data_IF_486278415261
#
_entry.id   IF_486278415261
#
_cell.length_a   1.000
_cell.length_b   1.000
_cell.length_c   1.000
_cell.angle_alpha   90.00
_cell.angle_beta   90.00
_cell.angle_gamma   90.00
#
_symmetry.space_group_name_H-M   'P 1'
#
loop_
_entity.id
_entity.type
_entity.pdbx_description
1 polymer ?
#
# COMPACT_ATOMS: atom_id res chain seq x y z
N UNK A 1 19.18 -2.74 -10.35
CA UNK A 1 18.46 -4.00 -10.57
C UNK A 1 19.00 -3.87 -12.00
N UNK A 2 19.29 -4.84 -12.78
CA UNK A 2 17.93 -5.55 -14.16
C UNK A 2 16.66 -5.90 -13.86
N UNK A 3 16.14 -5.86 -15.11
CA UNK A 3 14.42 -5.93 -15.14
C UNK A 3 14.40 -7.25 -14.63
N UNK A 4 14.68 -8.42 -14.89
CA UNK A 4 14.60 -9.55 -13.86
C UNK A 4 14.35 -9.78 -12.50
N UNK A 5 15.24 -9.04 -12.26
CA UNK A 5 15.80 -8.77 -10.29
C UNK A 5 14.76 -8.02 -9.97
N UNK A 6 14.67 -6.85 -10.58
CA UNK A 6 13.09 -5.77 -10.02
C UNK A 6 12.23 -6.18 -10.31
N UNK A 7 11.97 -7.25 -11.22
CA UNK A 7 10.41 -7.66 -11.36
C UNK A 7 10.29 -8.67 -9.94
N UNK A 8 11.24 -9.53 -9.99
CA UNK A 8 11.33 -10.18 -8.33
C UNK A 8 11.40 -9.34 -7.40
N UNK A 9 12.11 -8.75 -6.91
CA UNK A 9 12.32 -7.46 -6.39
C UNK A 9 10.54 -7.28 -5.63
N UNK A 10 9.98 -6.70 -6.85
CA UNK A 10 8.62 -6.00 -6.66
C UNK A 10 7.42 -6.94 -6.08
N UNK A 11 7.88 -8.18 -7.32
CA UNK A 11 6.47 -8.92 -6.07
C UNK A 11 6.96 -10.07 -4.91
N UNK A 12 8.01 -9.75 -4.19
CA UNK A 12 8.68 -9.99 -3.32
C UNK A 12 8.41 -9.21 -1.84
N UNK A 13 8.53 -7.81 -2.28
CA UNK A 13 8.56 -6.35 -1.93
C UNK A 13 7.05 -6.07 -0.81
N UNK A 14 6.62 -5.16 -0.33
CA UNK A 14 5.50 -4.32 -0.66
C UNK A 14 5.99 -2.90 -1.07
N UNK A 15 5.49 -2.51 -2.14
CA UNK A 15 5.93 -1.66 -3.33
C UNK A 15 5.23 -0.33 -3.24
N UNK A 16 3.89 -0.35 -2.06
CA UNK A 16 2.82 0.32 -2.60
C UNK A 16 1.82 0.30 -1.22
N UNK A 17 1.24 1.08 -1.16
CA UNK A 17 -0.11 1.39 0.02
C UNK A 17 -0.53 0.05 0.02
N UNK A 18 -1.37 -0.10 -1.24
CA UNK A 18 -2.33 -1.31 -0.91
C UNK A 18 -1.58 -2.70 -0.55
N UNK A 19 -0.68 -2.92 -1.43
CA UNK A 19 0.33 -3.93 -0.70
C UNK A 19 0.33 -4.09 0.35
N UNK A 20 0.97 -3.22 1.63
CA UNK A 20 0.82 -2.95 2.57
C UNK A 20 -0.80 -3.20 3.43
N UNK A 21 -1.49 -2.60 2.73
CA UNK A 21 -2.94 -3.06 3.54
C UNK A 21 -3.15 -4.48 3.57
N UNK A 22 -3.21 -4.82 2.41
CA UNK A 22 -3.19 -6.26 2.33
C UNK A 22 -2.61 -7.35 2.83
N UNK A 23 -1.42 -6.98 3.01
CA UNK A 23 -0.08 -7.88 4.01
C UNK A 23 -0.67 -7.93 5.38
N UNK A 24 -0.75 -6.61 5.85
CA UNK A 24 -1.16 -5.93 7.48
C UNK A 24 -3.00 -7.16 7.72
N UNK A 25 -3.66 -6.81 6.44
CA UNK A 25 -5.13 -7.26 6.84
C UNK A 25 -4.45 -8.95 6.87
N UNK A 26 -3.80 -9.35 6.28
CA UNK A 26 -3.70 -10.91 6.26
C UNK A 26 -3.19 -11.42 7.09
N UNK A 27 -1.90 -10.50 7.88
CA UNK A 27 -1.43 -10.93 8.97
C UNK A 27 -2.54 -10.82 10.31
N UNK A 28 -3.68 -9.59 10.48
CA UNK A 28 -4.64 -10.52 11.19
C UNK A 28 -5.64 -11.12 10.94
N UNK A 29 -6.19 -12.00 10.04
CA UNK A 29 -6.25 -13.20 9.99
C UNK A 29 -5.52 -13.86 10.30
N UNK A 30 -4.04 -14.37 9.62
CA UNK A 30 -3.17 -15.04 10.26
C UNK A 30 -3.17 -15.24 11.97
N UNK A 31 -3.17 -13.96 12.51
CA UNK A 31 -2.57 -14.25 14.26
C UNK A 31 -4.66 -14.38 14.98
N UNK A 32 -5.39 -14.42 13.79
CA UNK A 32 -7.30 -14.97 14.56
C UNK A 32 -7.08 -16.72 14.51
N UNK A 33 -6.30 -17.28 13.51
CA UNK A 33 -6.58 -18.40 12.72
C UNK A 33 -5.34 -19.41 13.57
N UNK A 34 -4.27 -18.82 13.71
CA UNK A 34 -2.72 -19.66 13.93
C UNK A 34 -2.63 -19.29 15.49
N UNK A 35 -2.14 -20.32 16.32
CA UNK A 35 -1.59 -20.32 17.50
C UNK A 35 -0.21 -20.50 17.81
N UNK A 36 0.34 -20.48 16.54
CA UNK A 36 2.11 -20.95 16.59
C UNK A 36 3.26 -20.26 17.38
N UNK A 37 2.65 -18.68 17.63
CA UNK A 37 3.29 -17.99 18.49
C UNK A 37 3.52 -18.43 19.64
N UNK A 38 3.06 -18.90 20.33
CA UNK A 38 2.50 -19.34 21.96
C UNK A 38 2.40 -18.36 22.81
N UNK A 39 1.55 -16.95 21.88
CA UNK A 39 0.94 -16.09 23.04
C UNK A 39 -0.11 -16.50 23.89
N UNK A 40 -0.43 -16.02 24.73
CA UNK A 40 -1.32 -15.89 25.50
C UNK A 40 -2.97 -15.48 24.54
N UNK A 41 -3.76 -15.82 24.53
CA UNK A 41 -5.03 -15.63 24.74
C UNK A 41 -5.13 -13.82 24.64
N UNK A 42 -4.72 -13.49 26.03
CA UNK A 42 -4.81 -11.82 26.19
C UNK A 42 -3.66 -10.84 24.87
N UNK A 43 -2.58 -11.63 25.28
CA UNK A 43 -1.92 -11.15 24.10
C UNK A 43 -2.52 -10.76 22.69
N UNK A 44 -2.49 -12.19 22.19
CA UNK A 44 -3.58 -12.12 21.05
C UNK A 44 -4.17 -11.00 20.63
N UNK A 45 -5.30 -10.98 21.93
CA UNK A 45 -6.36 -9.80 21.53
C UNK A 45 -5.74 -8.44 21.27
N UNK A 46 -4.56 -8.19 22.22
CA UNK A 46 -4.36 -6.89 22.45
C UNK A 46 -3.07 -6.43 21.01
N UNK A 47 -2.41 -7.40 20.14
CA UNK A 47 -1.79 -7.97 19.03
C UNK A 47 -3.07 -7.35 18.19
N UNK A 48 -3.83 -8.27 17.61
CA UNK A 48 -4.79 -8.29 16.83
C UNK A 48 -5.35 -6.80 16.69
N UNK A 49 -5.77 -5.96 18.27
CA UNK A 49 -5.80 -4.64 18.28
C UNK A 49 -5.52 -3.70 17.37
N UNK A 50 -3.74 -3.68 17.88
CA UNK A 50 -3.10 -3.24 17.47
C UNK A 50 -3.00 -2.79 15.79
N UNK A 51 -2.82 -4.26 15.41
CA UNK A 51 -2.99 -4.42 13.87
C UNK A 51 -4.09 -3.70 13.29
N UNK A 52 -5.31 -3.39 13.83
CA UNK A 52 -6.40 -3.25 13.37
C UNK A 52 -6.45 -1.15 12.91
N UNK A 53 -5.53 -1.04 14.80
CA UNK A 53 -5.55 0.27 14.66
C UNK A 53 -4.54 0.74 13.56
N UNK A 54 -3.77 0.37 13.85
CA UNK A 54 -2.09 0.44 12.21
C UNK A 54 -2.66 0.45 11.01
N UNK A 55 -3.64 -0.59 10.87
CA UNK A 55 -4.57 -0.51 9.34
C UNK A 55 -5.37 0.41 9.11
N UNK A 56 -5.84 1.02 9.96
CA UNK A 56 -6.72 2.37 9.72
C UNK A 56 -5.98 3.43 10.03
N UNK A 57 -4.95 3.79 10.74
CA UNK A 57 -3.52 4.69 10.50
C UNK A 57 -2.93 4.53 9.07
N UNK A 58 -2.60 3.52 8.36
CA UNK A 58 -2.16 3.24 7.24
C UNK A 58 -3.43 3.76 6.20
N UNK A 59 -4.28 3.01 6.29
CA UNK A 59 -5.70 3.92 5.40
C UNK A 59 -6.35 5.02 5.28
N UNK A 60 -5.78 5.52 6.33
CA UNK A 60 -5.97 7.48 6.37
C UNK A 60 -4.41 7.87 6.14
N UNK A 61 -3.66 7.50 5.72
CA UNK A 61 -1.95 8.14 5.68
C UNK A 61 -1.71 8.32 4.34
N UNK A 62 -1.66 9.38 3.63
CA UNK A 62 -0.82 9.89 2.22
C UNK A 62 0.28 9.08 1.91
N UNK A 63 0.93 8.16 1.32
CA UNK A 63 1.90 7.72 0.82
C UNK A 63 2.79 8.49 0.30
N UNK A 64 4.29 8.48 0.68
CA UNK A 64 5.20 9.62 -0.08
C UNK A 64 5.00 8.67 -1.65
N UNK A 65 5.51 9.70 -2.22
CA UNK A 65 5.40 9.55 -3.78
C UNK A 65 7.13 9.03 -4.31
N UNK A 66 6.97 8.03 -4.62
CA UNK A 66 8.75 7.59 -4.57
C UNK A 66 8.49 7.90 -6.36
N UNK A 67 9.89 8.56 -6.60
CA UNK A 67 10.80 8.53 -8.03
C UNK A 67 11.42 7.34 -8.58
N UNK A 68 11.62 6.44 -7.51
CA UNK A 68 12.72 4.94 -7.92
C UNK A 68 12.15 4.30 -7.75
N UNK A 69 12.26 2.72 -8.56
CA UNK A 69 11.57 1.77 -7.83
C UNK A 69 12.28 0.93 -6.77
N UNK A 70 13.00 0.82 -6.38
CA UNK A 70 14.09 0.50 -5.62
C UNK A 70 13.39 0.67 -4.30
N UNK A 71 12.80 1.60 -4.15
CA UNK A 71 12.06 1.93 -2.96
C UNK A 71 10.68 1.00 -2.25
N UNK A 72 10.55 -0.02 -1.01
CA UNK A 72 9.90 -0.77 -0.32
C UNK A 72 9.70 0.00 0.85
N UNK A 73 8.25 -0.77 1.08
CA UNK A 73 7.83 -0.43 2.70
C UNK A 73 7.97 -2.06 3.33
N UNK A 74 8.12 -1.62 4.59
CA UNK A 74 8.36 -3.05 6.09
C UNK A 74 7.63 -2.46 6.96
N UNK A 75 6.67 -3.56 7.64
CA UNK A 75 6.86 -2.81 8.42
C UNK A 75 6.88 -3.99 9.78
N UNK A 76 7.36 -3.56 11.23
CA UNK A 76 8.20 -4.55 12.47
C UNK A 76 7.51 -3.98 13.46
N UNK A 77 6.83 -5.10 14.21
CA UNK A 77 6.92 -5.23 15.41
C UNK A 77 8.45 -4.45 16.68
N UNK A 78 8.07 -3.07 16.62
CA UNK A 78 9.37 -2.40 18.23
C UNK A 78 8.61 -2.55 20.02
N UNK A 79 9.60 -2.17 20.18
CA UNK A 79 9.09 -2.62 21.96
C UNK A 79 7.57 -1.58 22.09
N UNK A 80 7.41 -0.12 21.34
CA UNK A 80 6.73 0.45 21.91
C UNK A 80 5.33 0.05 20.89
N UNK A 81 4.92 -0.76 19.86
CA UNK A 81 4.17 -0.99 19.19
C UNK A 81 4.38 -1.86 17.55
N UNK A 82 3.95 -1.20 16.67
CA UNK A 82 4.35 -1.30 15.04
C UNK A 82 4.53 -0.33 13.88
N UNK A 83 5.53 -0.44 13.28
CA UNK A 83 5.72 0.91 12.70
C UNK A 83 6.05 0.24 11.70
N UNK A 84 5.68 1.21 10.50
CA UNK A 84 5.63 1.09 8.91
C UNK A 84 7.46 2.16 7.95
N UNK A 85 8.14 1.26 7.85
CA UNK A 85 9.26 2.08 7.04
C UNK A 85 9.47 1.93 5.76
N UNK A 86 9.59 3.38 5.00
CA UNK A 86 9.70 3.60 3.92
C UNK A 86 11.44 2.68 3.68
N UNK A 87 11.93 2.37 2.85
CA UNK A 87 13.16 1.90 2.53
C UNK A 87 13.57 1.91 1.06
N UNK A 88 14.87 2.05 1.22
CA UNK A 88 15.58 2.04 -0.11
C UNK A 88 16.45 0.79 -0.28
N UNK A 89 16.12 -0.01 -1.28
CA UNK A 89 17.39 -1.22 -1.54
C UNK A 89 18.35 -0.40 -2.58
N UNK A 90 19.45 -0.55 -1.61
CA UNK A 90 21.08 -0.09 -1.87
C UNK A 90 21.75 -1.42 -3.22
N UNK A 91 21.68 -2.90 -2.26
CA UNK A 91 21.98 -3.66 -2.71
C UNK A 91 20.71 -5.14 -2.62
N UNK A 92 20.73 -5.71 -3.34
CA UNK A 92 19.94 -7.43 -3.48
C UNK A 92 20.83 -8.33 -3.80
N UNK A 93 20.90 -8.84 -2.84
CA UNK A 93 21.75 -10.75 -3.48
C UNK A 93 20.59 -11.66 -3.51
N UNK A 94 20.88 -12.39 -4.49
CA UNK A 94 20.14 -14.00 -4.29
C UNK A 94 20.92 -15.03 -4.25
N UNK A 95 20.11 -16.03 -3.92
CA UNK A 95 20.40 -16.96 -3.73
C UNK A 95 20.75 -18.23 -4.73
N UNK A 96 21.34 -19.46 -4.70
CA UNK A 96 21.76 -19.83 -5.94
C UNK A 96 20.66 -20.24 -7.04
N UNK A 97 19.37 -20.51 -6.24
CA UNK A 97 18.22 -20.53 -6.59
C UNK A 97 17.39 -19.60 -7.20
N UNK A 98 17.93 -18.47 -7.15
CA UNK A 98 16.87 -17.22 -7.43
C UNK A 98 16.48 -16.71 -6.51
N UNK A 99 16.27 -16.58 -5.21
CA UNK A 99 15.73 -16.22 -4.15
C UNK A 99 16.35 -14.71 -3.40
N UNK A 100 15.41 -14.35 -2.65
CA UNK A 100 16.28 -13.31 -1.92
C UNK A 100 17.58 -13.47 -0.85
N UNK A 101 18.09 -13.83 -0.92
CA UNK A 101 19.08 -14.21 -0.15
C UNK A 101 19.34 -12.93 1.01
N UNK A 102 19.52 -11.42 0.59
CA UNK A 102 19.26 -10.18 1.36
C UNK A 102 19.18 -9.33 0.62
N UNK A 103 18.83 -8.16 1.43
CA UNK A 103 18.70 -6.55 1.07
C UNK A 103 19.42 -5.98 1.80
N UNK A 104 20.46 -4.69 1.63
CA UNK A 104 20.81 -3.85 2.12
C UNK A 104 20.00 -2.43 1.91
N UNK A 105 20.00 -1.50 3.02
CA UNK A 105 19.41 -0.58 3.18
C UNK A 105 20.38 0.38 4.25
N UNK A 106 20.79 1.58 3.65
CA UNK A 106 21.65 2.15 3.87
C UNK A 106 20.17 3.63 4.25
N UNK A 107 19.43 3.56 4.23
CA UNK A 107 18.24 4.96 4.55
C UNK A 107 17.14 4.03 4.35
N UNK A 108 16.43 4.24 6.13
CA UNK A 108 15.01 3.83 6.50
C UNK A 108 14.25 5.59 6.58
N UNK A 109 12.75 5.05 6.65
CA UNK A 109 12.33 6.81 6.78
C UNK A 109 10.92 5.89 7.50
N UNK A 110 10.50 6.29 8.68
CA UNK A 110 9.32 6.24 9.30
C UNK A 110 7.97 6.85 9.11
N UNK A 111 7.46 6.01 8.01
CA UNK A 111 6.38 6.59 7.72
C UNK A 111 4.82 7.01 8.60
N UNK A 112 4.87 5.51 9.63
CA UNK A 112 3.61 5.05 10.08
C UNK A 112 4.05 4.47 11.32
N UNK A 113 3.29 4.87 12.46
CA UNK A 113 3.39 4.11 14.04
C UNK A 113 2.25 4.27 14.38
N UNK A 114 2.03 2.99 14.85
CA UNK A 114 0.99 2.67 15.56
C UNK A 114 1.42 2.05 17.72
N UNK A 115 0.71 3.07 17.97
CA UNK A 115 1.91 2.70 19.37
C UNK A 115 1.14 1.72 20.48
N UNK A 116 1.50 1.06 21.31
CA UNK A 116 1.35 0.25 22.43
C UNK A 116 0.70 1.04 23.80
N UNK A 117 -0.16 0.55 24.09
CA UNK A 117 -0.54 1.15 25.93
C UNK A 117 0.66 0.38 26.85
N UNK A 118 1.06 1.58 27.65
CA UNK A 118 2.02 1.66 28.70
C UNK A 118 1.10 1.68 30.15
N UNK A 119 1.06 0.14 30.50
CA UNK A 119 -0.22 -0.17 31.84
C UNK A 119 0.75 0.14 33.01
N UNK A 120 0.37 1.03 33.87
CA UNK A 120 0.79 0.34 35.44
C UNK A 120 1.12 -1.01 35.91
N UNK A 121 1.76 -1.14 36.71
CA UNK A 121 1.32 -2.61 37.48
C UNK A 121 0.15 -3.34 37.78
N UNK A 122 -0.58 -2.15 38.48
CA UNK A 122 -2.15 -2.79 39.29
C UNK A 122 -2.78 -2.71 37.38
N UNK A 123 -2.54 -2.13 36.94
CA UNK A 123 -3.22 -2.34 35.36
C UNK A 123 -3.04 -3.81 34.50
N UNK A 124 -2.12 -3.69 34.97
CA UNK A 124 -1.15 -5.03 34.23
C UNK A 124 -1.39 -6.19 34.79
N UNK A 125 -1.44 -6.00 36.74
CA UNK A 125 -2.07 -7.16 37.41
C UNK A 125 -3.54 -7.07 37.14
N UNK A 126 -4.74 -6.66 36.71
CA UNK A 126 -5.97 -6.84 36.13
C UNK A 126 -6.14 -8.25 34.79
N UNK A 127 -4.99 -7.21 33.86
CA UNK A 127 -4.82 -8.04 32.33
C UNK A 127 -4.96 -9.55 32.50
N UNK A 128 -4.38 -9.96 32.95
CA UNK A 128 -3.02 -11.31 33.83
C UNK A 128 -3.66 -12.11 34.88
N UNK A 129 -4.88 -11.41 35.82
CA UNK A 129 -5.83 -11.56 36.88
C UNK A 129 -4.62 -12.02 37.88
N UNK A 130 -3.80 -11.27 38.33
CA UNK A 130 -2.91 -11.36 39.12
C UNK A 130 -2.89 -10.42 40.15
N UNK A 131 -1.96 -10.68 41.11
CA UNK A 131 -1.84 -9.78 42.44
C UNK A 131 -0.85 -8.98 42.10
N UNK A 132 -1.03 -7.28 42.22
CA UNK A 132 0.13 -6.09 42.20
C UNK A 132 1.96 -6.69 42.32
N UNK A 133 1.49 -7.33 43.75
CA UNK A 133 2.53 -7.79 44.35
C UNK A 133 3.65 -8.73 43.75
N UNK A 134 2.72 -9.87 42.46
CA UNK A 134 2.71 -10.65 41.85
C UNK A 134 3.87 -10.36 40.38
N UNK A 135 3.44 -8.88 39.65
CA UNK A 135 4.21 -8.46 38.76
C UNK A 135 5.54 -7.68 39.31
N UNK A 136 5.31 -7.23 40.63
CA UNK A 136 6.56 -6.13 41.09
C UNK A 136 7.34 -7.57 41.06
N UNK A 137 7.33 -8.61 42.02
CA UNK A 137 8.27 -10.01 41.86
C UNK A 137 8.19 -10.17 41.07
N UNK A 138 7.40 -10.49 39.80
CA UNK A 138 8.60 -10.57 38.35
C UNK A 138 9.35 -9.67 37.61
N UNK A 139 9.07 -8.19 38.00
CA UNK A 139 9.98 -7.26 37.69
C UNK A 139 11.36 -7.28 38.59
N UNK A 140 11.37 -7.18 39.89
CA UNK A 140 12.22 -7.53 40.24
C UNK A 140 13.62 -8.75 39.60
N UNK A 141 12.73 -9.74 39.19
CA UNK A 141 13.11 -11.18 38.74
C UNK A 141 14.31 -10.55 37.42
N UNK A 142 13.63 -10.32 36.73
CA UNK A 142 14.07 -9.97 35.60
C UNK A 142 13.10 -10.71 34.17
N UNK A 143 11.67 -10.74 34.35
CA UNK A 143 11.00 -11.81 33.86
C UNK A 143 9.66 -11.11 33.29
N UNK A 144 9.85 -9.36 33.50
CA UNK A 144 9.18 -8.54 32.35
C UNK A 144 10.38 -7.56 31.70
N UNK A 145 10.49 -8.18 30.66
CA UNK A 145 12.18 -7.26 30.85
C UNK A 145 12.05 -5.97 29.93
N UNK A 146 10.97 -5.65 28.88
CA UNK A 146 10.67 -4.66 28.26
C UNK A 146 9.56 -3.61 29.39
N UNK A 147 10.01 -3.76 30.90
CA UNK A 147 8.94 -2.99 31.73
C UNK A 147 10.17 -1.24 31.75
N UNK A 148 9.52 -0.27 31.72
CA UNK A 148 10.26 1.03 31.63
C UNK A 148 9.90 1.52 33.43
N UNK A 149 11.10 2.18 33.75
CA UNK A 149 11.04 2.88 35.21
C UNK A 149 10.54 3.86 34.63
N UNK A 150 9.55 4.96 35.15
CA UNK A 150 9.25 6.67 35.18
C UNK A 150 9.26 6.98 36.59
N UNK A 151 9.94 7.75 37.06
CA UNK A 151 10.35 7.78 38.32
C UNK A 151 10.21 6.80 39.57
N UNK A 152 9.04 6.98 40.16
CA UNK A 152 9.46 5.90 41.15
C UNK A 152 8.21 4.70 40.53
N UNK A 153 7.60 4.67 39.40
CA UNK A 153 6.64 4.22 38.61
C UNK A 153 7.05 2.65 37.70
N UNK A 154 6.53 1.80 37.85
CA UNK A 154 7.04 1.23 36.59
C UNK A 154 5.66 0.89 35.62
N UNK A 155 6.16 0.77 34.10
CA UNK A 155 5.63 1.02 33.28
C UNK A 155 5.61 -0.12 32.52
N UNK A 156 4.06 -1.15 32.13
CA UNK A 156 4.47 -2.55 31.21
C UNK A 156 4.02 -2.20 29.92
N UNK A 157 4.33 -2.22 28.74
CA UNK A 157 4.31 -2.30 27.34
C UNK A 157 2.84 -3.46 27.53
N UNK A 158 1.54 -3.12 26.66
CA UNK A 158 0.59 -3.45 26.99
C UNK A 158 0.70 -5.66 25.82
N UNK A 159 1.55 -4.99 25.01
CA UNK A 159 2.50 -5.92 24.18
C UNK A 159 3.45 -7.65 25.46
N UNK A 160 3.59 -6.83 26.32
CA UNK A 160 3.99 -7.92 27.57
C UNK A 160 3.67 -8.75 27.58
N UNK A 161 3.96 -10.30 27.19
CA UNK A 161 2.99 -11.38 27.80
C UNK A 161 3.02 -11.71 29.32
N UNK A 162 2.45 -12.73 29.84
CA UNK A 162 2.59 -12.95 31.12
C UNK A 162 3.70 -14.31 31.22
N UNK A 163 4.90 -13.95 32.24
CA UNK A 163 5.90 -14.43 32.08
C UNK A 163 6.28 -16.06 32.22
N UNK A 164 6.62 -16.80 31.40
CA UNK A 164 6.53 -18.60 31.49
C UNK A 164 7.86 -18.97 32.67
N UNK A 165 7.32 -20.14 33.23
CA UNK A 165 8.05 -20.78 34.04
C UNK A 165 9.50 -21.29 33.58
N UNK A 166 10.18 -20.82 34.32
CA UNK A 166 11.44 -21.08 34.26
C UNK A 166 12.53 -19.70 33.99
N UNK A 167 13.33 -19.83 33.52
CA UNK A 167 14.25 -18.97 32.87
C UNK A 167 14.58 -18.68 31.07
N UNK A 168 14.31 -17.82 30.28
CA UNK A 168 14.45 -17.98 29.28
C UNK A 168 15.45 -16.52 28.77
N UNK A 169 16.47 -17.28 27.90
CA UNK A 169 18.00 -17.01 27.48
C UNK A 169 17.20 -15.38 26.59
N UNK A 170 17.78 -14.17 26.53
CA UNK A 170 18.18 -12.97 26.59
C UNK A 170 19.36 -11.94 26.11
N UNK A 171 19.11 -11.23 25.04
CA UNK A 171 20.00 -10.58 24.59
C UNK A 171 19.67 -8.82 25.16
N UNK A 172 20.03 -7.84 25.55
CA UNK A 172 20.69 -6.56 25.68
C UNK A 172 21.00 -5.69 24.34
N UNK A 173 20.96 -4.37 23.91
CA UNK A 173 21.45 -3.60 23.36
C UNK A 173 21.42 -2.84 24.46
N UNK A 174 22.90 -1.61 24.48
CA UNK A 174 23.38 -0.43 25.40
C UNK A 174 23.19 0.35 25.06
N UNK A 175 22.82 1.33 24.71
CA UNK A 175 22.87 2.36 23.94
C UNK A 175 23.64 3.48 24.85
N UNK A 176 23.10 3.38 26.12
CA UNK A 176 23.59 4.70 26.89
C UNK A 176 23.34 3.99 28.89
N UNK A 177 24.38 4.16 29.41
CA UNK A 177 23.89 3.64 30.72
C UNK A 177 24.50 4.90 31.52
N UNK A 178 23.27 4.82 32.73
CA UNK A 178 23.90 6.13 34.12
C UNK A 178 25.30 5.90 34.67
N UNK A 179 25.77 7.02 35.57
CA UNK A 179 26.47 6.60 36.36
C UNK A 179 26.58 6.18 37.73
N UNK A 180 25.50 5.75 37.74
CA UNK A 180 25.08 4.63 38.79
C UNK A 180 24.74 3.33 38.41
N UNK A 181 24.94 3.04 37.56
CA UNK A 181 25.23 1.56 36.83
C UNK A 181 26.41 1.26 36.40
N UNK A 182 26.92 2.59 36.13
CA UNK A 182 28.01 2.45 35.37
C UNK A 182 29.62 2.09 37.00
N UNK A 183 28.94 2.77 38.12
CA UNK A 183 29.56 2.88 39.59
C UNK A 183 29.78 1.06 39.98
N UNK A 184 28.37 0.18 39.56
CA UNK A 184 28.27 -0.70 40.47
C UNK A 184 28.76 -1.45 39.12
N UNK A 185 28.61 -1.13 37.91
CA UNK A 185 29.09 -2.13 37.17
C UNK A 185 29.48 -2.23 35.96
N UNK A 186 31.00 -1.33 36.34
CA UNK A 186 31.96 -0.69 35.47
C UNK A 186 32.11 -1.07 34.54
N UNK A 187 32.43 -2.32 34.30
CA UNK A 187 33.08 -3.49 33.00
C UNK A 187 31.65 -3.27 31.99
N UNK A 188 30.31 -2.92 32.16
CA UNK A 188 29.30 -2.63 31.01
C UNK A 188 30.04 -1.58 30.15
N UNK A 189 31.03 -0.26 30.66
CA UNK A 189 31.07 0.86 29.78
C UNK A 189 31.49 0.68 28.35
N UNK A 190 32.70 -0.71 28.31
CA UNK A 190 32.62 -0.54 26.76
C UNK A 190 32.00 -1.72 26.08
N UNK A 191 30.81 -1.80 26.25
CA UNK A 191 29.65 -3.18 25.76
C UNK A 191 28.65 -2.46 25.45
N UNK A 192 28.63 -2.65 23.99
CA UNK A 192 27.15 -2.49 23.37
C UNK A 192 25.89 -3.37 23.11
N UNK A 193 26.15 -4.91 22.97
CA UNK A 193 25.39 -5.91 23.82
C UNK A 193 25.69 -6.64 25.01
N UNK A 194 24.66 -7.07 25.83
CA UNK A 194 25.22 -8.00 26.51
C UNK A 194 23.70 -9.46 26.74
N UNK A 195 24.43 -10.46 26.39
CA UNK A 195 23.23 -12.01 26.24
C UNK A 195 23.31 -12.48 27.53
N UNK A 196 22.75 -12.79 27.94
CA UNK A 196 22.12 -14.13 29.26
C UNK A 196 21.73 -15.35 29.14
N UNK A 197 22.45 -16.42 28.91
CA UNK A 197 21.72 -17.56 29.57
C UNK A 197 22.08 -18.69 30.38
N UNK A 198 21.06 -19.62 30.43
CA UNK A 198 21.53 -20.84 31.35
C UNK A 198 23.03 -21.15 31.06
N UNK A 199 23.53 -21.71 31.83
CA UNK A 199 24.59 -22.36 31.57
C UNK A 199 24.63 -24.02 31.59
N UNK A 200 25.22 -24.26 30.41
CA UNK A 200 25.15 -25.63 30.43
C UNK A 200 26.16 -26.60 30.78
N UNK A 201 27.09 -25.82 31.49
CA UNK A 201 28.21 -26.23 32.38
C UNK A 201 28.26 -26.31 33.75
N UNK A 202 27.88 -25.17 34.04
CA UNK A 202 27.56 -24.97 35.77
C UNK A 202 26.38 -25.00 36.08
N UNK A 203 25.75 -26.17 36.64
CA UNK A 203 23.91 -25.99 37.13
C UNK A 203 23.88 -24.77 38.23
N UNK A 204 22.98 -24.00 37.77
CA UNK A 204 22.35 -23.00 38.87
C UNK A 204 23.17 -21.66 38.62
N UNK A 205 24.16 -22.08 37.69
CA UNK A 205 24.31 -20.70 37.06
C UNK A 205 23.92 -19.75 35.52
N UNK A 206 24.63 -18.56 35.45
CA UNK A 206 24.11 -17.91 33.87
C UNK A 206 25.27 -17.95 33.28
N UNK A 207 25.56 -17.59 32.07
CA UNK A 207 26.41 -17.26 31.47
C UNK A 207 26.11 -16.02 30.62
N UNK A 208 27.22 -14.94 31.25
CA UNK A 208 27.07 -13.71 30.55
C UNK A 208 27.60 -13.60 29.04
N UNK A 209 27.58 -13.28 28.09
CA UNK A 209 28.62 -13.10 27.10
C UNK A 209 28.44 -11.52 26.77
N UNK A 210 29.61 -10.53 26.62
CA UNK A 210 29.58 -9.47 26.27
C UNK A 210 30.25 -9.23 24.69
N UNK A 211 29.71 -7.90 24.62
CA UNK A 211 30.36 -7.88 23.05
C UNK A 211 30.21 -6.29 22.64
N UNK A 212 31.39 -5.90 22.04
CA UNK A 212 31.16 -4.36 21.18
C UNK A 212 31.36 -4.14 20.24
N UNK A 213 31.29 -3.30 18.81
CA UNK A 213 30.87 -3.08 18.05
C UNK A 213 32.52 -3.43 16.81
N UNK A 214 33.37 -2.74 17.77
CA UNK A 214 34.67 -2.37 17.56
C UNK A 214 35.22 -3.46 17.67
N UNK A 215 35.37 -4.63 18.22
CA UNK A 215 35.89 -6.14 18.33
C UNK A 215 35.25 -7.10 17.82
N UNK A 216 35.85 -7.78 16.95
CA UNK A 216 35.55 -8.79 15.99
C UNK A 216 35.73 -10.12 16.66
N UNK A 217 36.45 -10.53 17.68
CA UNK A 217 36.39 -11.00 18.56
C UNK A 217 37.39 -10.63 19.85
N UNK A 218 37.40 -10.55 21.16
CA UNK A 218 37.04 -11.85 21.84
C UNK A 218 35.73 -11.59 22.70
N UNK A 219 33.97 -11.92 22.61
CA UNK A 219 33.31 -11.91 23.36
C UNK A 219 34.11 -12.28 25.08
N UNK A 220 33.66 -11.09 26.11
CA UNK A 220 34.16 -11.67 27.32
C UNK A 220 32.93 -12.33 27.92
N UNK A 221 33.22 -13.35 28.74
CA UNK A 221 32.25 -14.07 29.43
C UNK A 221 32.28 -14.12 30.92
N UNK A 222 31.28 -14.36 31.71
CA UNK A 222 31.39 -14.49 33.11
C UNK A 222 30.21 -14.79 33.15
N UNK A 223 30.08 -15.80 34.77
CA UNK A 223 29.37 -16.68 35.22
C UNK A 223 28.61 -15.35 36.75
N UNK A 224 27.01 -15.26 36.38
CA UNK A 224 26.41 -14.85 37.75
C UNK A 224 25.70 -15.93 38.07
N UNK A 225 25.05 -16.19 39.66
CA UNK A 225 24.20 -16.46 40.23
C UNK A 225 22.99 -16.28 40.02
N UNK A 226 22.00 -17.07 40.79
CA UNK A 226 20.27 -16.31 40.45
C UNK A 226 20.41 -14.86 41.14
N UNK A 227 20.64 -14.79 42.28
CA UNK A 227 20.34 -13.18 42.96
C UNK A 227 21.28 -12.13 42.49
N UNK A 228 22.98 -12.46 41.77
CA UNK A 228 23.36 -11.34 40.93
C UNK A 228 22.83 -11.33 39.47
N UNK A 229 22.07 -12.71 39.16
CA UNK A 229 21.72 -11.63 37.49
C UNK A 229 20.26 -11.21 37.58
N UNK A 230 19.63 -11.32 38.59
CA UNK A 230 18.60 -10.31 39.10
C UNK A 230 18.25 -9.50 38.85
N UNK A 231 19.27 -9.39 40.01
CA UNK A 231 20.12 -7.79 40.43
C UNK A 231 20.14 -6.94 39.14
N UNK A 232 21.39 -7.67 38.52
CA UNK A 232 21.76 -7.13 36.85
C UNK A 232 20.82 -6.62 36.47
N UNK A 233 19.56 -7.44 35.52
CA UNK A 233 18.56 -8.11 34.94
C UNK A 233 17.62 -6.28 35.17
N UNK A 234 17.87 -5.80 36.66
CA UNK A 234 16.58 -5.18 37.19
C UNK A 234 17.19 -3.59 36.99
N UNK A 235 18.61 -3.58 37.07
CA UNK A 235 19.15 -2.50 36.84
C UNK A 235 19.19 -1.94 35.48
N UNK A 236 19.33 -2.97 34.79
CA UNK A 236 19.96 -2.65 33.11
C UNK A 236 17.84 -2.19 32.66
N UNK A 237 17.31 -3.04 33.10
CA UNK A 237 15.44 -2.84 32.57
C UNK A 237 15.12 -1.37 32.93
N UNK A 238 15.81 -1.10 34.10
CA UNK A 238 15.34 0.53 34.67
C UNK A 238 15.68 1.86 33.70
N UNK A 239 17.27 1.16 33.32
CA UNK A 239 17.44 2.16 32.01
C UNK A 239 16.69 2.23 30.25
N UNK A 240 16.30 3.80 30.79
CA UNK A 240 15.37 3.91 28.97
C UNK A 240 16.31 3.70 27.72
N UNK A 241 17.96 3.80 27.61
CA UNK A 241 19.11 3.30 26.59
C UNK A 241 19.12 2.26 26.91
N UNK A 242 18.75 0.91 27.48
CA UNK A 242 18.54 -0.53 26.84
C UNK A 242 17.31 -0.73 26.61
N UNK A 243 17.89 -1.63 25.83
CA UNK A 243 16.74 -2.66 24.40
C UNK A 243 17.16 -3.86 25.11
N UNK A 244 15.52 -4.69 24.93
CA UNK A 244 15.70 -6.34 25.10
C UNK A 244 15.61 -6.61 23.42
N UNK A 245 16.94 -7.52 23.37
CA UNK A 245 16.74 -7.75 21.66
C UNK A 245 15.44 -9.08 21.94
N UNK A 246 14.59 -8.87 22.12
CA UNK A 246 13.59 -9.45 21.90
C UNK A 246 13.09 -9.76 20.28
N UNK A 247 13.23 -10.61 20.11
CA UNK A 247 12.97 -11.15 18.21
C UNK A 247 11.14 -11.11 18.41
N UNK A 248 10.93 -9.20 18.19
CA UNK A 248 9.64 -8.98 17.62
C UNK A 248 9.60 -8.49 16.12
N UNK A 249 10.41 -9.15 15.39
CA UNK A 249 11.08 -9.45 14.29
C UNK A 249 10.38 -9.93 13.37
N UNK A 250 8.91 -10.56 14.21
CA UNK A 250 7.60 -10.71 13.38
C UNK A 250 7.19 -10.22 12.00
N UNK A 251 8.25 -10.49 11.16
CA UNK A 251 7.66 -9.73 9.84
C UNK A 251 6.89 -10.78 9.41
N UNK A 252 5.78 -10.28 9.44
CA UNK A 252 4.08 -11.59 8.44
C UNK A 252 4.85 -11.16 6.90
N UNK A 253 4.91 -12.17 6.10
CA UNK A 253 5.29 -12.06 4.79
C UNK A 253 4.70 -12.77 3.92
N UNK A 254 3.07 -12.53 3.66
CA UNK A 254 2.25 -13.40 3.01
C UNK A 254 2.57 -13.36 1.47
N UNK A 255 2.23 -14.59 0.91
CA UNK A 255 2.71 -14.78 -0.41
C UNK A 255 1.55 -13.78 -1.35
N UNK A 256 2.29 -12.49 -2.17
CA UNK A 256 1.72 -11.03 -2.15
C UNK A 256 0.24 -11.83 -3.27
N UNK A 257 -0.32 -11.24 -3.67
CA UNK A 257 -1.83 -11.05 -4.04
C UNK A 257 -1.89 -10.55 -5.60
N UNK A 258 -1.01 -9.72 -5.36
CA UNK A 258 -0.80 -8.66 -6.81
C UNK A 258 0.35 -8.98 -7.24
N UNK A 259 0.50 -9.66 -8.57
CA UNK A 259 1.67 -9.72 -9.00
C UNK A 259 1.67 -8.36 -10.30
N UNK A 260 3.12 -8.38 -10.53
CA UNK A 260 3.86 -6.91 -10.94
C UNK A 260 4.51 -7.19 -12.02
N UNK A 261 4.40 -6.50 -12.93
CA UNK A 261 5.53 -6.37 -14.48
C UNK A 261 6.06 -5.64 -14.93
N UNK A 262 7.04 -5.41 -15.02
CA UNK A 262 7.49 -3.89 -16.12
C UNK A 262 7.23 -3.98 -17.47
N UNK A 263 6.54 -2.81 -17.68
CA UNK A 263 6.37 -2.23 -19.37
C UNK A 263 6.32 -0.88 -19.74
N UNK A 264 7.02 -0.93 -21.14
CA UNK A 264 7.30 0.49 -20.91
C UNK A 264 8.38 1.61 -19.67
N UNK A 265 8.63 0.90 -18.87
CA UNK A 265 9.31 1.65 -17.78
C UNK A 265 8.89 1.46 -16.72
N UNK A 266 7.41 1.49 -16.49
CA UNK A 266 5.70 1.76 -15.69
C UNK A 266 6.39 0.20 -14.60
N UNK A 267 5.86 0.15 -13.48
CA UNK A 267 5.26 -1.26 -12.98
C UNK A 267 3.42 -1.15 -12.97
N UNK A 268 3.43 -1.95 -13.57
CA UNK A 268 1.80 -2.60 -14.09
C UNK A 268 1.50 -4.15 -13.13
N UNK A 269 -0.17 -3.76 -12.74
CA UNK A 269 -0.43 -5.09 -12.39
C UNK A 269 -0.57 -5.84 -13.71
N UNK A 270 -0.12 -7.21 -13.52
CA UNK A 270 0.05 -8.72 -14.32
C UNK A 270 -1.72 -8.74 -15.15
N UNK A 271 -2.93 -8.61 -14.15
CA UNK A 271 -4.11 -9.21 -14.32
C UNK A 271 -4.45 -7.77 -15.48
N UNK A 272 -4.13 -6.26 -15.00
CA UNK A 272 -4.55 -5.23 -15.97
C UNK A 272 -4.02 -5.42 -17.53
N UNK A 273 -3.06 -6.23 -17.52
CA UNK A 273 -2.36 -6.17 -19.17
C UNK A 273 -2.51 -7.53 -19.46
N UNK A 274 -2.89 -8.67 -19.27
CA UNK A 274 -3.93 -10.35 -19.45
C UNK A 274 -4.90 -9.79 -20.08
N UNK A 275 -5.71 -8.80 -19.67
CA UNK A 275 -6.87 -8.39 -19.62
C UNK A 275 -6.73 -7.51 -21.14
N UNK A 276 -5.87 -6.83 -21.26
CA UNK A 276 -5.58 -6.21 -22.31
C UNK A 276 -4.88 -6.85 -23.49
N UNK A 277 -4.27 -7.45 -23.41
CA UNK A 277 -3.83 -8.53 -24.25
C UNK A 277 -4.82 -9.47 -24.41
N UNK A 278 -5.78 -10.03 -23.63
CA UNK A 278 -6.85 -10.49 -24.30
C UNK A 278 -7.81 -10.07 -24.96
N UNK A 279 -8.32 -8.61 -24.94
CA UNK A 279 -8.96 -7.40 -25.64
C UNK A 279 -8.27 -7.67 -26.90
N UNK A 280 -6.82 -7.43 -26.74
CA UNK A 280 -6.07 -7.42 -28.81
C UNK A 280 -6.42 -9.07 -29.05
N UNK A 281 -6.17 -10.00 -28.45
CA UNK A 281 -6.26 -11.13 -28.89
C UNK A 281 -7.68 -11.73 -29.74
N UNK A 282 -9.20 -11.01 -28.90
CA UNK A 282 -10.08 -11.10 -29.10
C UNK A 282 -10.53 -10.23 -30.30
N UNK A 283 -10.02 -8.98 -30.37
CA UNK A 283 -10.12 -8.16 -31.52
C UNK A 283 -9.00 -8.48 -32.66
N UNK A 284 -7.97 -9.24 -32.64
CA UNK A 284 -7.46 -9.67 -33.72
C UNK A 284 -7.82 -11.14 -34.17
N UNK A 285 -8.60 -11.96 -33.72
CA UNK A 285 -9.39 -13.00 -34.07
C UNK A 285 -10.58 -13.31 -34.55
N UNK A 286 -11.33 -12.13 -33.97
CA UNK A 286 -12.46 -11.74 -34.94
C UNK A 286 -12.35 -10.69 -35.97
N UNK A 287 -11.35 -10.05 -36.43
CA UNK A 287 -10.72 -9.89 -37.62
C UNK A 287 -11.53 -8.15 -37.44
N UNK A 288 -11.91 -7.53 -35.71
CA UNK A 288 -12.15 -6.19 -35.78
C UNK A 288 -11.16 -5.35 -35.62
N UNK A 289 -11.20 -4.11 -35.68
CA UNK A 289 -10.19 -3.06 -35.81
C UNK A 289 -10.76 -1.77 -34.70
N UNK A 290 -10.22 -1.42 -33.73
CA UNK A 290 -10.13 0.09 -33.55
C UNK A 290 -9.67 1.06 -33.80
N UNK A 291 -10.33 2.30 -34.20
CA UNK A 291 -9.44 2.98 -34.87
C UNK A 291 -10.16 4.29 -34.75
N UNK A 292 -9.37 5.50 -34.46
CA UNK A 292 -9.47 6.41 -33.56
C UNK A 292 -8.85 7.93 -34.49
N UNK A 293 -10.02 8.70 -35.19
CA UNK A 293 -9.14 9.49 -36.23
C UNK A 293 -9.74 10.93 -35.54
N UNK A 294 -8.50 11.55 -35.31
CA UNK A 294 -8.39 12.44 -33.93
C UNK A 294 -8.45 13.83 -35.17
N UNK A 295 -9.03 15.29 -34.53
CA UNK A 295 -8.87 16.21 -35.11
C UNK A 295 -8.77 17.72 -34.14
N UNK A 296 -8.02 18.65 -34.46
CA UNK A 296 -8.38 19.81 -33.65
C UNK A 296 -10.13 20.68 -34.17
N UNK A 297 -10.31 21.22 -33.41
CA UNK A 297 -11.48 22.40 -33.56
C UNK A 297 -11.17 23.44 -32.97
N UNK A 298 -11.25 24.41 -33.61
CA UNK A 298 -11.36 26.01 -32.94
C UNK A 298 -12.86 26.13 -32.50
N UNK A 299 -13.04 26.57 -31.17
CA UNK A 299 -14.59 26.48 -30.50
C UNK A 299 -14.02 28.16 -29.86
N UNK A 300 -14.44 29.14 -30.39
CA UNK A 300 -14.18 30.48 -29.85
C UNK A 300 -12.55 30.92 -29.33
N UNK A 301 -11.84 31.07 -30.28
CA UNK A 301 -10.28 30.54 -30.14
C UNK A 301 -9.68 30.02 -29.17
N UNK A 302 -10.64 28.56 -28.91
CA UNK A 302 -9.68 27.78 -27.76
C UNK A 302 -9.51 26.68 -29.00
N UNK A 303 -8.39 25.64 -29.47
CA UNK A 303 -8.14 24.42 -29.80
C UNK A 303 -8.51 23.10 -28.77
N UNK A 304 -9.75 22.51 -29.21
CA UNK A 304 -10.04 21.46 -28.64
C UNK A 304 -9.65 19.95 -29.62
N UNK A 305 -9.36 18.76 -28.86
CA UNK A 305 -9.70 17.84 -29.27
C UNK A 305 -10.50 17.18 -29.23
N UNK A 306 -10.94 16.48 -30.67
CA UNK A 306 -12.30 15.57 -31.51
C UNK A 306 -11.61 14.43 -31.59
N UNK A 307 -12.28 13.86 -31.58
CA UNK A 307 -12.08 12.15 -31.71
C UNK A 307 -13.70 11.61 -32.33
N UNK A 308 -13.17 10.91 -33.50
CA UNK A 308 -14.39 9.89 -34.32
C UNK A 308 -13.61 8.50 -33.84
N UNK A 309 -14.17 7.59 -33.39
CA UNK A 309 -13.88 6.49 -32.54
C UNK A 309 -14.94 5.54 -33.28
N UNK A 310 -14.04 4.41 -34.01
CA UNK A 310 -14.98 3.12 -34.19
C UNK A 310 -14.51 1.92 -34.15
N UNK A 311 -15.49 1.11 -34.28
CA UNK A 311 -15.47 -0.63 -34.07
C UNK A 311 -15.56 -0.91 -35.24
N UNK A 312 -14.48 -1.44 -36.23
CA UNK A 312 -14.91 -1.99 -37.67
C UNK A 312 -15.02 -3.47 -37.48
N UNK A 313 -15.53 -3.94 -38.84
CA UNK A 313 -14.96 -5.65 -38.90
C UNK A 313 -14.58 -5.90 -40.64
N UNK A 314 -13.33 -6.05 -40.25
CA UNK A 314 -12.86 -6.82 -41.75
C UNK A 314 -13.62 -7.49 -42.52
N UNK A 315 -14.39 -7.88 -43.99
CA UNK A 315 -14.46 -8.35 -44.24
C UNK A 315 -14.22 -8.88 -45.64
N UNK A 316 -13.95 -9.92 -45.71
CA UNK A 316 -13.25 -10.15 -47.06
C UNK A 316 -13.94 -10.79 -48.13
N UNK A 317 -14.16 -10.41 -49.45
CA UNK A 317 -14.67 -11.27 -50.35
C UNK A 317 -13.89 -12.18 -50.83
N UNK A 318 -15.05 -12.79 -51.89
CA UNK A 318 -14.43 -14.20 -52.74
C UNK A 318 -12.91 -13.84 -53.70
N UNK A 319 -12.62 -12.61 -53.56
CA UNK A 319 -11.23 -12.23 -54.35
C UNK A 319 -9.95 -12.24 -53.08
N UNK A 320 -10.44 -12.51 -52.01
CA UNK A 320 -9.59 -11.74 -50.91
C UNK A 320 -9.27 -10.46 -50.82
N UNK A 321 -9.47 -9.47 -51.46
CA UNK A 321 -9.98 -8.30 -51.21
C UNK A 321 -10.54 -7.90 -49.78
N UNK A 322 -10.48 -6.56 -48.97
CA UNK A 322 -11.81 -6.46 -48.37
C UNK A 322 -12.12 -5.14 -47.70
N UNK A 323 -13.22 -4.88 -47.09
CA UNK A 323 -13.58 -3.90 -46.92
C UNK A 323 -13.97 -4.06 -45.40
N UNK A 324 -13.72 -2.60 -44.87
CA UNK A 324 -13.61 -2.62 -43.50
C UNK A 324 -15.74 -1.87 -43.09
N UNK A 325 -16.05 -2.71 -42.36
CA UNK A 325 -17.98 -3.07 -41.90
C UNK A 325 -17.88 -1.83 -40.62
N UNK A 326 -18.21 -0.46 -40.38
CA UNK A 326 -18.42 -0.01 -39.32
C UNK A 326 -19.87 -0.94 -38.53
N UNK A 327 -19.43 -1.44 -37.35
CA UNK A 327 -20.02 -2.01 -36.30
C UNK A 327 -20.74 -0.96 -34.96
N UNK A 328 -19.90 -0.24 -34.69
CA UNK A 328 -20.16 0.62 -33.75
C UNK A 328 -19.05 2.28 -34.55
N UNK A 329 -19.92 3.24 -34.12
CA UNK A 329 -19.73 4.72 -34.55
C UNK A 329 -19.75 5.43 -33.45
N UNK A 330 -18.42 6.04 -33.27
CA UNK A 330 -19.05 7.36 -32.28
C UNK A 330 -18.16 8.87 -32.60
N UNK A 331 -18.77 9.23 -32.84
CA UNK A 331 -18.80 10.67 -33.74
C UNK A 331 -18.58 11.60 -32.67
N UNK A 332 -17.62 12.62 -32.74
CA UNK A 332 -17.45 14.03 -32.20
C UNK A 332 -17.54 13.86 -30.95
N UNK A 333 -16.51 12.09 -30.17
CA UNK A 333 -16.44 12.72 -28.88
C UNK A 333 -15.43 13.87 -28.58
N UNK A 334 -15.85 14.88 -27.33
CA UNK A 334 -14.49 16.05 -27.05
C UNK A 334 -13.81 15.76 -25.94
N UNK A 335 -12.18 16.24 -25.93
CA UNK A 335 -11.72 16.01 -25.14
C UNK A 335 -11.57 17.07 -24.25
N UNK A 336 -12.29 17.04 -23.27
CA UNK A 336 -12.27 18.13 -22.11
C UNK A 336 -10.65 18.22 -21.49
N UNK A 337 -9.92 19.51 -21.47
CA UNK A 337 -8.87 19.81 -21.07
C UNK A 337 -9.11 19.63 -19.81
N UNK A 338 -7.58 19.13 -19.13
CA UNK A 338 -7.38 20.04 -17.47
C UNK A 338 -7.54 21.16 -16.90
N UNK A 339 -7.25 22.16 -16.08
CA UNK A 339 -7.03 23.37 -16.02
C UNK A 339 -5.90 23.64 -16.85
N UNK A 340 -4.79 22.83 -16.90
CA UNK A 340 -3.83 24.32 -17.23
C UNK A 340 -4.06 24.62 -18.66
N UNK A 341 -5.10 24.52 -19.50
CA UNK A 341 -5.40 25.14 -20.95
C UNK A 341 -6.41 26.35 -20.69
N UNK A 342 -6.65 26.67 -19.83
CA UNK A 342 -7.70 27.88 -19.25
C UNK A 342 -6.99 29.09 -19.17
N UNK A 343 -6.83 30.36 -20.06
CA UNK A 343 -6.01 31.29 -19.24
C UNK A 343 -6.83 32.56 -19.59
N UNK A 344 -5.56 33.55 -19.52
CA UNK A 344 -6.57 35.24 -19.76
C UNK A 344 -6.34 35.02 -21.21
N UNK A 345 -6.11 34.20 -21.98
CA UNK A 345 -6.09 34.52 -23.18
C UNK A 345 -6.98 33.66 -24.36
N UNK A 346 -7.85 32.89 -23.29
CA UNK A 346 -8.96 32.17 -23.87
C UNK A 346 -9.81 32.27 -23.28
N UNK A 347 -11.26 32.22 -24.32
CA UNK A 347 -12.35 32.90 -24.23
C UNK A 347 -13.04 32.11 -22.37
N UNK A 348 -12.39 30.68 -22.42
CA UNK A 348 -12.73 30.31 -21.14
C UNK A 348 -11.89 30.01 -19.73
N UNK A 349 -12.59 30.18 -19.11
CA UNK A 349 -11.91 30.20 -17.90
C UNK A 349 -12.02 28.59 -16.44
N UNK A 350 -12.42 27.75 -16.97
CA UNK A 350 -13.05 26.45 -16.48
C UNK A 350 -13.51 25.43 -17.62
N UNK A 351 -12.65 24.27 -16.98
CA UNK A 351 -13.73 23.22 -18.11
C UNK A 351 -15.33 23.39 -17.63
N UNK A 352 -15.68 23.98 -16.76
CA UNK A 352 -17.04 23.53 -16.38
C UNK A 352 -17.51 24.67 -17.47
N UNK A 353 -17.31 25.99 -17.29
CA UNK A 353 -17.48 27.26 -18.19
C UNK A 353 -17.61 26.46 -19.98
N UNK A 354 -16.33 26.11 -19.99
CA UNK A 354 -16.19 25.76 -21.76
C UNK A 354 -17.44 24.40 -21.72
N UNK A 355 -18.31 23.14 -20.43
CA UNK A 355 -19.37 23.14 -21.07
C UNK A 355 -19.97 23.58 -20.94
N UNK A 356 -20.73 24.96 -20.53
CA UNK A 356 -21.55 25.48 -20.48
C UNK A 356 -21.72 26.55 -22.12
N UNK A 357 -20.74 26.85 -22.36
CA UNK A 357 -20.84 27.87 -23.69
C UNK A 357 -20.96 26.55 -24.68
N UNK A 358 -20.64 25.21 -25.01
CA UNK A 358 -20.98 24.13 -25.71
C UNK A 358 -22.29 23.93 -25.77
N UNK A 359 -22.99 22.91 -24.36
CA UNK A 359 -24.39 22.51 -24.58
C UNK A 359 -24.84 22.60 -23.23
N UNK A 360 -25.98 22.82 -22.76
CA UNK A 360 -26.58 21.90 -21.61
C UNK A 360 -26.42 21.31 -21.03
N UNK A 361 -25.86 19.60 -21.69
CA UNK A 361 -26.28 18.35 -21.68
C UNK A 361 -25.01 17.77 -21.32
N UNK A 362 -23.84 18.69 -21.70
CA UNK A 362 -22.21 18.71 -21.99
C UNK A 362 -22.11 19.29 -20.53
N UNK A 363 -22.63 20.30 -19.80
CA UNK A 363 -22.35 20.94 -18.77
C UNK A 363 -23.11 20.40 -17.70
N UNK A 364 -23.60 19.54 -17.79
CA UNK A 364 -24.92 18.79 -16.57
C UNK A 364 -24.14 17.27 -16.76
N UNK A 365 -23.63 16.76 -17.39
CA UNK A 365 -23.06 15.74 -17.57
C UNK A 365 -21.87 15.70 -16.31
N UNK A 366 -20.86 16.74 -16.79
CA UNK A 366 -19.28 17.15 -16.62
C UNK A 366 -19.56 17.76 -15.08
N UNK A 367 -20.78 18.69 -14.90
CA UNK A 367 -20.91 18.71 -13.18
C UNK A 367 -21.35 17.83 -12.52
N UNK A 368 -21.75 16.40 -12.55
CA UNK A 368 -21.89 15.44 -12.26
C UNK A 368 -20.94 14.58 -11.84
N UNK A 369 -19.54 15.21 -11.95
CA UNK A 369 -18.72 14.40 -11.35
C UNK A 369 -17.19 15.26 -11.47
N UNK A 370 -17.65 16.08 -12.15
CA UNK A 370 -16.18 17.73 -12.21
C UNK A 370 -16.50 18.89 -11.41
N UNK A 371 -16.32 20.24 -11.52
CA UNK A 371 -16.59 21.48 -11.25
C UNK A 371 -15.43 22.45 -11.99
N UNK A 372 -15.32 23.58 -11.27
CA UNK A 372 -14.31 24.81 -11.94
C UNK A 372 -13.06 24.44 -11.68
N UNK A 373 -12.28 23.28 -10.88
CA UNK A 373 -11.37 23.07 -10.84
C UNK A 373 -10.91 21.94 -11.10
N UNK A 374 -12.07 20.91 -11.75
CA UNK A 374 -11.23 19.67 -12.32
C UNK A 374 -12.45 18.68 -11.78
N UNK A 375 -12.16 17.65 -11.54
CA UNK A 375 -12.45 16.15 -11.29
C UNK A 375 -12.98 16.41 -9.87
N UNK A 376 -14.11 16.21 -9.22
CA UNK A 376 -14.42 16.30 -7.64
C UNK A 376 -14.38 15.15 -6.82
N UNK A 377 -12.86 15.62 -5.67
CA UNK A 377 -12.27 14.79 -4.44
C UNK A 377 -13.28 13.64 -4.44
N UNK A 378 -14.46 13.57 -4.41
CA UNK A 378 -15.40 12.56 -3.98
C UNK A 378 -15.38 11.41 -4.97
N UNK A 379 -15.21 11.63 -6.44
CA UNK A 379 -15.16 11.12 -7.32
C UNK A 379 -13.56 10.61 -7.53
N UNK A 380 -12.75 11.25 -7.35
CA UNK A 380 -11.20 10.87 -7.03
C UNK A 380 -10.98 9.70 -6.34
N UNK A 381 -11.56 9.89 -5.26
CA UNK A 381 -11.43 8.72 -3.85
C UNK A 381 -12.38 7.66 -4.62
N UNK A 382 -13.82 7.48 -5.32
CA UNK A 382 -14.43 6.72 -5.78
C UNK A 382 -14.02 5.36 -6.58
N UNK A 383 -12.68 6.43 -7.14
CA UNK A 383 -12.21 5.71 -8.57
C UNK A 383 -10.84 5.51 -8.48
N UNK A 384 -10.17 5.96 -6.84
CA UNK A 384 -9.23 5.55 -6.90
C UNK A 384 -8.41 5.94 -7.43
N UNK A 385 -8.22 7.12 -7.92
CA UNK A 385 -7.08 7.94 -8.60
C UNK A 385 -6.48 8.79 -7.50
N UNK A 386 -5.19 8.87 -8.12
CA UNK A 386 -3.92 9.60 -6.92
C UNK A 386 -4.70 11.43 -7.06
N UNK A 387 -4.79 12.38 -5.74
CA UNK A 387 -5.27 13.52 -5.89
C UNK A 387 -4.87 14.43 -7.24
N UNK A 388 -3.06 14.41 -7.16
CA UNK A 388 -2.82 15.21 -7.94
C UNK A 388 -3.19 14.37 -9.64
N UNK A 389 -3.45 13.62 -9.92
CA UNK A 389 -4.26 13.16 -11.42
C UNK A 389 -5.66 13.61 -11.16
N UNK A 390 -6.07 14.32 -10.38
CA UNK A 390 -7.85 15.00 -10.91
C UNK A 390 -8.04 16.07 -11.15
N UNK A 391 -6.09 16.60 -11.05
CA UNK A 391 -6.21 17.88 -11.28
C UNK A 391 -5.91 18.37 -12.99
N UNK A 392 -5.01 17.53 -13.35
CA UNK A 392 -4.37 17.52 -14.70
C UNK A 392 -4.93 16.10 -15.52
N UNK A 393 -6.08 15.96 -15.15
CA UNK A 393 -6.64 14.41 -15.91
C UNK A 393 -7.80 15.40 -16.85
N UNK A 394 -7.34 14.80 -18.49
CA UNK A 394 -8.23 15.39 -19.23
C UNK A 394 -9.64 14.45 -18.97
N UNK A 395 -10.75 15.09 -19.50
CA UNK A 395 -11.81 14.23 -19.53
C UNK A 395 -12.62 14.27 -20.98
N UNK A 396 -12.92 12.86 -21.39
CA UNK A 396 -13.55 12.06 -23.06
C UNK A 396 -14.64 12.12 -22.47
N UNK A 397 -15.22 13.18 -22.81
CA UNK A 397 -17.09 13.55 -22.79
C UNK A 397 -17.33 12.60 -24.41
N UNK A 398 -18.20 11.46 -23.90
CA UNK A 398 -18.70 11.34 -25.37
C UNK A 398 -20.40 11.20 -25.50
N UNK A 399 -21.00 11.61 -26.68
CA UNK A 399 -22.58 11.64 -26.60
C UNK A 399 -22.74 10.10 -28.18
N UNK A 400 -23.67 9.87 -27.93
CA UNK A 400 -24.25 9.71 -29.13
C UNK A 400 -23.79 8.26 -29.39
N UNK A 401 -23.50 7.23 -28.71
CA UNK A 401 -23.37 5.81 -29.19
C UNK A 401 -24.16 4.94 -30.17
N UNK A 402 -23.58 5.03 -31.55
CA UNK A 402 -24.22 4.58 -33.29
C UNK A 402 -24.20 2.86 -32.85
N UNK A 403 -24.81 2.45 -32.29
CA UNK A 403 -24.27 0.67 -32.19
C UNK A 403 -25.56 0.02 -32.60
N UNK A 404 -25.31 -1.16 -33.97
CA UNK A 404 -26.13 -1.92 -34.10
C UNK A 404 -26.93 -3.10 -33.45
N UNK A 405 -25.74 -3.28 -32.78
CA UNK A 405 -25.68 -4.89 -32.09
C UNK A 405 -25.50 -4.97 -30.33
N UNK A 406 -26.26 -4.92 -29.33
CA UNK A 406 -25.36 -5.01 -28.25
C UNK A 406 -24.25 -5.86 -27.94
N UNK A 407 -23.55 -6.69 -28.47
CA UNK A 407 -22.62 -7.88 -28.19
C UNK A 407 -21.58 -6.80 -29.09
N UNK A 408 -21.79 -5.65 -30.21
CA UNK A 408 -20.46 -5.22 -30.76
C UNK A 408 -20.42 -4.05 -29.28
N UNK A 409 -21.70 -3.35 -28.79
CA UNK A 409 -20.66 -2.57 -27.81
C UNK A 409 -20.57 -3.26 -26.46
N UNK A 410 -20.41 -4.29 -26.18
CA UNK A 410 -19.96 -5.38 -25.19
C UNK A 410 -18.57 -5.09 -25.37
N UNK A 411 -18.27 -5.59 -26.70
CA UNK A 411 -17.03 -6.30 -27.16
C UNK A 411 -16.17 -4.87 -27.41
N UNK A 412 -16.50 -3.23 -27.71
CA UNK A 412 -16.00 -2.29 -27.61
C UNK A 412 -15.58 -2.04 -26.27
N UNK A 413 -16.56 -1.72 -25.35
CA UNK A 413 -16.21 -1.58 -23.64
C UNK A 413 -15.39 -2.83 -22.59
N UNK A 414 -15.50 -4.01 -23.50
CA UNK A 414 -14.01 -4.55 -22.91
C UNK A 414 -13.04 -4.43 -23.56
N UNK A 415 -12.42 -3.88 -24.41
CA UNK A 415 -11.30 -3.08 -25.51
C UNK A 415 -11.11 -1.89 -25.48
N UNK A 416 -11.84 -1.10 -24.29
CA UNK A 416 -11.74 0.56 -24.55
C UNK A 416 -10.41 0.70 -23.94
N UNK A 417 -9.46 0.38 -23.62
CA UNK A 417 -8.46 0.54 -22.92
C UNK A 417 -7.52 0.65 -23.98
N UNK A 418 -8.05 0.27 -25.48
CA UNK A 418 -7.10 0.28 -26.52
C UNK A 418 -7.63 1.79 -27.24
N UNK A 419 -8.48 1.94 -27.17
CA UNK A 419 -9.14 3.55 -27.30
C UNK A 419 -8.23 4.66 -26.52
N UNK A 420 -8.17 4.68 -25.28
CA UNK A 420 -7.14 5.51 -25.36
C UNK A 420 -5.77 5.53 -25.40
N UNK A 421 -5.26 4.53 -25.97
CA UNK A 421 -3.84 4.35 -26.56
C UNK A 421 -4.14 5.18 -27.54
N UNK A 422 -5.64 5.64 -28.73
CA UNK A 422 -5.19 6.45 -29.70
C UNK A 422 -6.02 7.45 -29.64
N UNK A 423 -6.28 8.00 -28.26
CA UNK A 423 -6.21 9.32 -28.16
C UNK A 423 -5.22 10.31 -27.93
N UNK A 424 -4.72 11.79 -28.12
CA UNK A 424 -4.17 12.37 -28.54
C UNK A 424 -4.10 13.00 -27.27
N UNK A 425 -4.46 12.52 -26.27
CA UNK A 425 -4.32 12.93 -24.75
C UNK A 425 -3.36 12.28 -23.74
N UNK A 426 -2.00 12.57 -23.31
CA UNK A 426 -1.33 11.48 -22.64
C UNK A 426 -2.15 11.20 -21.10
N UNK A 427 -2.47 12.25 -20.55
CA UNK A 427 -3.50 12.41 -19.01
C UNK A 427 -4.93 11.82 -19.28
N UNK A 428 -6.25 11.59 -20.42
CA UNK A 428 -7.39 10.88 -20.29
C UNK A 428 -7.48 9.64 -19.38
N UNK A 429 -7.92 9.99 -18.38
CA UNK A 429 -7.87 9.28 -17.56
C UNK A 429 -9.31 8.96 -17.32
N UNK A 430 -10.25 9.71 -17.61
CA UNK A 430 -11.65 9.52 -17.49
C UNK A 430 -12.69 9.72 -18.29
N UNK A 431 -13.37 8.83 -18.96
CA UNK A 431 -14.61 8.88 -19.80
C UNK A 431 -16.00 8.79 -19.02
N UNK A 432 -16.62 9.68 -19.69
CA UNK A 432 -18.56 10.41 -19.79
C UNK A 432 -18.70 9.80 -20.69
N UNK A 433 -19.79 9.40 -20.53
CA UNK A 433 -21.06 8.77 -21.31
C UNK A 433 -22.20 9.36 -20.90
N UNK A 434 -22.55 10.40 -21.80
CA UNK A 434 -24.39 10.50 -22.14
C UNK A 434 -25.23 9.94 -22.70
N UNK A 435 -26.26 9.17 -22.15
CA UNK A 435 -27.04 8.20 -22.69
C UNK A 435 -28.36 8.20 -22.54
N UNK A 436 -29.37 8.17 -23.66
CA UNK A 436 -30.90 8.57 -23.54
C UNK A 436 -31.10 7.47 -22.98
N UNK A 437 -31.83 7.49 -21.86
CA UNK A 437 -32.49 6.53 -21.30
C UNK A 437 -33.43 6.13 -21.26
N UNK A 438 -34.33 6.41 -22.12
CA UNK A 438 -35.90 6.09 -22.68
C UNK A 438 -35.43 5.35 -24.05
N UNK A 439 -34.71 5.54 -24.80
CA UNK A 439 -34.12 4.66 -25.71
C UNK A 439 -33.42 3.97 -25.48
N UNK A 440 -32.34 4.02 -24.63
CA UNK A 440 -31.11 2.96 -24.30
C UNK A 440 -31.12 1.80 -23.27
N UNK A 441 -31.96 2.19 -22.46
CA UNK A 441 -31.95 1.13 -21.62
C UNK A 441 -30.92 -0.20 -21.69
N UNK A 442 -30.82 -0.83 -22.40
CA UNK A 442 -30.50 -1.79 -22.99
C UNK A 442 -28.65 -1.87 -23.10
N UNK A 443 -28.26 -0.59 -23.41
CA UNK A 443 -27.13 -0.51 -23.57
C UNK A 443 -26.40 0.08 -21.85
N UNK A 444 -27.21 1.00 -20.98
CA UNK A 444 -26.90 0.99 -20.37
C UNK A 444 -26.62 -0.34 -19.01
N UNK A 445 -27.16 -1.70 -19.70
CA UNK A 445 -26.81 -2.64 -19.08
C UNK A 445 -25.33 -3.09 -19.47
N UNK A 446 -25.35 -3.17 -20.46
CA UNK A 446 -23.80 -3.09 -20.73
C UNK A 446 -22.73 -2.69 -20.90
N UNK A 447 -22.77 -1.04 -20.32
CA UNK A 447 -22.43 -0.64 -19.40
C UNK A 447 -21.45 -0.86 -17.97
N UNK A 448 -23.12 -0.78 -17.49
CA UNK A 448 -22.92 -1.83 -15.85
C UNK A 448 -22.14 -3.35 -15.93
N UNK A 449 -22.54 -4.00 -16.49
CA UNK A 449 -21.91 -5.37 -16.93
C UNK A 449 -20.69 -5.28 -17.35
N UNK A 450 -19.67 -3.89 -18.11
CA UNK A 450 -18.09 -3.81 -18.09
C UNK A 450 -18.10 -2.64 -17.22
N UNK A 451 -18.05 -2.87 -15.88
CA UNK A 451 -17.68 -1.92 -14.60
C UNK A 451 -18.06 0.04 -14.79
N UNK A 452 -18.97 -0.06 -15.52
CA UNK A 452 -19.06 1.71 -15.47
C UNK A 452 -20.04 1.53 -14.74
N UNK A 453 -20.01 3.16 -13.97
CA UNK A 453 -20.84 3.25 -12.85
C UNK A 453 -22.03 4.68 -13.60
N UNK A 454 -22.88 4.85 -12.58
CA UNK A 454 -24.02 5.97 -12.82
C UNK A 454 -23.72 6.87 -12.03
N UNK A 455 -23.54 7.96 -12.57
CA UNK A 455 -23.46 9.41 -11.76
C UNK A 455 -25.05 10.05 -11.26
N UNK A 456 -25.42 10.13 -12.36
CA UNK A 456 -26.97 10.50 -12.52
C UNK A 456 -27.88 10.46 -13.57
N UNK A 457 -29.14 10.19 -12.74
CA UNK A 457 -30.47 9.46 -14.16
C UNK A 457 -31.19 11.03 -14.08
N UNK A 458 -31.61 11.47 -14.64
CA UNK A 458 -32.75 12.30 -14.90
C UNK A 458 -33.89 11.71 -16.01
N UNK A 459 -34.98 12.16 -16.48
CA UNK A 459 -36.18 11.86 -17.16
C UNK A 459 -35.96 11.05 -18.33
N UNK A 460 -34.83 11.46 -19.22
CA UNK A 460 -34.40 11.24 -20.37
C UNK A 460 -33.07 10.78 -20.55
N UNK A 461 -32.30 11.20 -19.81
CA UNK A 461 -30.26 10.80 -20.10
C UNK A 461 -29.87 10.02 -18.90
N UNK A 462 -28.76 9.30 -18.42
CA UNK A 462 -28.13 8.63 -17.89
C UNK A 462 -26.61 9.29 -17.69
N UNK A 463 -26.14 9.21 -16.92
CA UNK A 463 -25.06 9.82 -17.27
C UNK A 463 -23.79 8.65 -16.79
N UNK A 464 -22.81 8.23 -17.46
CA UNK A 464 -22.21 6.91 -16.92
C UNK A 464 -20.47 7.31 -17.08
N UNK A 465 -19.77 6.83 -16.38
CA UNK A 465 -18.31 7.21 -16.11
C UNK A 465 -17.48 5.91 -15.88
N UNK A 466 -16.34 5.75 -15.78
CA UNK A 466 -15.39 5.15 -15.63
C UNK A 466 -14.19 5.71 -15.73
N UNK A 467 -13.11 5.27 -14.32
CA UNK A 467 -11.91 5.90 -15.01
C UNK A 467 -10.86 4.69 -15.62
N UNK A 468 -10.26 5.01 -17.05
CA UNK A 468 -9.76 4.46 -18.39
C UNK A 468 -8.33 4.29 -18.39
#
# INVERSE_FOLDING_TARGET
MKKKELEYFINNMLINKEDVLLSVRDYIEYCKETKEENWSEKKREIIIKILFNFYNTIKDFDFPVTNSKNWYYEYFWNRDGISLELMYCDELTLDDKGEIDSTSSSNSIIIAEEKCLYLSVEEYAKVYDVKPTTVRQWIRRGKIRNAKKIGRDWLISELADKPQKGYTDVSYFINYLSNEILEKYPYLEKYERLSISKSNLENDKYEILLSSKKEKYPYERMYLNTIEREKLELMLISENEVYVDEPFFIMYIPEKRNKYCIKGGDIMLENKIETYEKSIKKILKNDLKIECDNYLENEDDFLIWNSNIYLKKRIFDDKGDYIDKKLLEIIGAKIIPANMDFNDETSFYSPLDYCDSVSGDMYFSYKAIGDDEGIKEEIVKELEMEEEEAYETSVLYVENVEVKESENLNTFLQAFDIVRKGLPVQYCKLAIFLLEWQKESKKVKVFLENGWKIRNIDSSSVVMYKKI
#
